data_IF_997176758772
#
_entry.id   IF_997176758772
#
_cell.length_a   1.000
_cell.length_b   1.000
_cell.length_c   1.000
_cell.angle_alpha   90.00
_cell.angle_beta   90.00
_cell.angle_gamma   90.00
#
_symmetry.space_group_name_H-M   'P 1'
#
loop_
_entity.id
_entity.type
_entity.pdbx_description
1 polymer ?
#
# COMPACT_ATOMS: atom_id res chain seq x y z
N UNK A 1 10.54 2.82 -9.60
CA UNK A 1 10.66 1.81 -8.43
C UNK A 1 10.57 0.40 -9.18
N UNK A 2 10.09 0.26 -10.28
CA UNK A 2 10.13 -1.49 -11.14
C UNK A 2 11.66 -1.52 -11.36
N UNK A 3 12.52 -0.74 -12.18
CA UNK A 3 13.51 -0.97 -13.31
C UNK A 3 14.38 -1.16 -11.32
N UNK A 4 14.54 -0.27 -10.30
CA UNK A 4 15.42 -0.15 -9.34
C UNK A 4 15.16 -1.23 -8.72
N UNK A 5 13.91 -1.99 -8.34
CA UNK A 5 13.54 -3.49 -7.71
C UNK A 5 14.74 -4.55 -8.27
N UNK A 6 14.45 -4.23 -10.41
CA UNK A 6 14.48 -5.46 -10.75
C UNK A 6 16.36 -5.48 -10.75
N UNK A 7 16.85 -4.19 -10.71
CA UNK A 7 18.50 -4.44 -10.79
C UNK A 7 18.79 -4.58 -9.30
N UNK A 8 18.41 -4.13 -7.98
CA UNK A 8 18.85 -4.50 -6.81
C UNK A 8 18.26 -6.32 -7.01
N UNK A 9 17.36 -6.55 -7.39
CA UNK A 9 17.18 -8.33 -7.89
C UNK A 9 18.39 -8.99 -8.25
N UNK A 10 18.49 -8.09 -9.26
CA UNK A 10 20.21 -9.14 -10.07
C UNK A 10 21.03 -8.63 -9.84
N UNK A 11 21.35 -7.82 -8.92
CA UNK A 11 22.82 -7.82 -7.84
C UNK A 11 22.84 -8.65 -6.68
N UNK A 12 21.58 -8.63 -5.99
CA UNK A 12 21.98 -9.30 -4.95
C UNK A 12 21.57 -11.11 -4.73
N UNK A 13 20.62 -10.96 -6.33
CA UNK A 13 20.51 -12.55 -6.48
C UNK A 13 21.04 -12.91 -7.70
N UNK A 14 21.35 -12.41 -8.47
CA UNK A 14 21.70 -13.15 -9.98
C UNK A 14 20.78 -13.20 -10.87
N UNK A 15 19.16 -13.20 -10.29
CA UNK A 15 18.20 -13.44 -11.15
C UNK A 15 17.26 -11.99 -11.06
N UNK A 16 16.86 -11.57 -12.03
CA UNK A 16 16.02 -10.64 -12.97
C UNK A 16 14.73 -10.57 -12.31
N UNK A 17 14.36 -11.37 -12.41
CA UNK A 17 13.20 -11.94 -12.16
C UNK A 17 12.71 -12.96 -11.17
N UNK A 18 11.54 -12.96 -10.33
CA UNK A 18 10.82 -13.79 -9.50
C UNK A 18 10.64 -14.92 -10.39
N UNK A 19 12.03 -16.25 -10.07
CA UNK A 19 11.49 -17.38 -10.58
C UNK A 19 10.62 -18.12 -9.69
N UNK A 20 10.55 -18.16 -8.75
CA UNK A 20 10.19 -19.03 -7.48
C UNK A 20 9.05 -18.70 -7.19
N UNK A 21 8.14 -17.72 -7.75
CA UNK A 21 7.06 -17.51 -7.43
C UNK A 21 5.68 -18.23 -8.21
N UNK A 22 4.95 -19.09 -7.32
CA UNK A 22 4.06 -20.07 -8.11
C UNK A 22 2.83 -18.80 -8.38
N UNK A 23 2.02 -19.29 -9.25
CA UNK A 23 0.63 -18.84 -9.90
C UNK A 23 -0.06 -18.18 -9.08
N UNK A 24 -0.20 -18.62 -7.28
CA UNK A 24 -0.88 -17.87 -6.67
C UNK A 24 -0.43 -16.81 -5.84
N UNK A 25 1.15 -16.72 -5.56
CA UNK A 25 1.89 -15.74 -5.31
C UNK A 25 1.88 -14.57 -6.44
N UNK A 26 1.72 -15.06 -8.04
CA UNK A 26 1.51 -13.88 -8.68
C UNK A 26 0.22 -13.77 -8.59
N UNK A 27 -0.74 -14.40 -8.65
CA UNK A 27 -2.14 -13.83 -8.79
C UNK A 27 -2.59 -12.58 -7.41
N UNK A 28 -2.18 -13.06 -5.91
CA UNK A 28 -2.01 -12.35 -5.31
C UNK A 28 -1.33 -11.27 -4.84
N UNK A 29 0.10 -11.30 -5.69
CA UNK A 29 0.51 -9.78 -5.81
C UNK A 29 0.55 -9.25 -6.86
N UNK A 30 0.12 -9.23 -7.79
CA UNK A 30 -0.47 -8.76 -8.82
C UNK A 30 -2.13 -7.68 -7.94
N UNK A 31 -2.89 -8.77 -7.63
CA UNK A 31 -4.28 -8.35 -7.22
C UNK A 31 -3.54 -7.06 -5.73
N UNK A 32 -2.59 -7.19 -5.11
CA UNK A 32 -2.01 -6.32 -3.90
C UNK A 32 -1.66 -5.33 -4.86
N UNK A 33 -0.81 -5.17 -5.98
CA UNK A 33 -0.64 -4.06 -6.71
C UNK A 33 -1.40 -3.13 -7.16
N UNK A 34 -2.80 -4.27 -7.99
CA UNK A 34 -3.54 -2.94 -8.11
C UNK A 34 -4.57 -2.61 -7.50
N UNK A 35 -4.71 -3.29 -6.22
CA UNK A 35 -5.76 -2.56 -5.04
C UNK A 35 -4.67 -1.12 -4.65
N UNK A 36 -3.24 -1.41 -4.23
CA UNK A 36 -2.74 -0.87 -3.49
C UNK A 36 -2.07 0.53 -4.40
N UNK A 37 -1.34 0.04 -5.58
CA UNK A 37 -0.53 1.15 -5.84
C UNK A 37 -1.37 1.84 -7.31
N UNK A 38 -2.60 1.17 -7.66
CA UNK A 38 -3.47 1.62 -8.78
C UNK A 38 -4.72 2.22 -8.38
N UNK A 39 -5.31 1.83 -7.33
CA UNK A 39 -6.78 1.98 -6.98
C UNK A 39 -6.18 2.98 -5.41
N UNK A 40 -5.51 2.97 -4.75
CA UNK A 40 -5.16 3.73 -3.84
C UNK A 40 -4.57 4.84 -4.01
N UNK A 41 -3.31 4.85 -5.37
CA UNK A 41 -2.37 6.29 -5.22
C UNK A 41 -3.76 6.96 -6.35
N UNK A 42 -4.66 6.47 -7.45
CA UNK A 42 -5.78 7.11 -8.12
C UNK A 42 -6.67 7.68 -7.55
N UNK A 43 -7.27 7.27 -5.95
CA UNK A 43 -8.04 8.03 -4.82
C UNK A 43 -7.06 8.81 -4.47
N UNK A 44 -5.36 8.70 -3.88
CA UNK A 44 -5.04 10.17 -3.40
C UNK A 44 -4.67 10.61 -3.98
N UNK A 45 -4.08 10.78 -5.77
CA UNK A 45 -4.39 11.59 -6.50
C UNK A 45 -5.62 12.60 -6.95
N UNK A 46 -6.82 12.21 -6.58
CA UNK A 46 -7.92 12.72 -6.54
C UNK A 46 -8.30 13.69 -5.29
N UNK A 47 -7.61 13.05 -3.91
CA UNK A 47 -7.68 13.46 -3.15
C UNK A 47 -6.68 14.53 -2.83
N UNK A 48 -5.48 14.55 -3.53
CA UNK A 48 -4.89 15.64 -3.58
C UNK A 48 -5.35 17.22 -4.81
N UNK A 49 -6.01 16.72 -5.34
CA UNK A 49 -6.68 17.87 -6.06
C UNK A 49 -8.18 18.39 -6.18
N UNK A 50 -8.95 17.83 -4.63
CA UNK A 50 -10.12 18.23 -4.22
C UNK A 50 -9.64 18.53 -2.74
N UNK A 51 -8.75 18.52 -1.91
CA UNK A 51 -8.26 19.03 -0.22
C UNK A 51 -6.80 19.20 -0.66
N UNK A 52 -6.32 19.12 -1.31
CA UNK A 52 -4.46 19.71 -1.39
C UNK A 52 -3.97 18.23 -0.54
N UNK A 53 -2.58 18.66 -0.76
CA UNK A 53 -2.04 17.25 -0.90
C UNK A 53 -1.50 17.16 0.83
N UNK A 54 -1.54 18.11 1.52
CA UNK A 54 -0.86 17.82 2.75
C UNK A 54 -2.13 17.28 3.66
N UNK A 55 -3.83 18.02 3.38
CA UNK A 55 -4.97 16.83 4.30
C UNK A 55 -4.58 15.24 3.31
N UNK A 56 -4.64 15.13 2.27
CA UNK A 56 -4.58 13.79 1.17
C UNK A 56 -3.03 12.80 2.08
N UNK A 57 -2.07 13.83 2.05
CA UNK A 57 -1.06 12.82 3.36
C UNK A 57 -1.76 12.68 4.55
N UNK A 58 -2.05 13.32 5.12
CA UNK A 58 -2.86 12.68 6.79
C UNK A 58 -3.80 11.89 6.35
N UNK A 59 -4.44 11.33 5.28
CA UNK A 59 -5.30 10.37 4.99
C UNK A 59 -4.82 9.31 4.37
N UNK A 60 -3.47 9.53 4.29
CA UNK A 60 -2.22 8.17 4.24
C UNK A 60 -2.08 7.59 5.62
N UNK A 61 -2.30 8.49 6.32
CA UNK A 61 -1.48 7.95 8.14
C UNK A 61 -2.65 6.90 8.45
N UNK A 62 -3.81 6.85 7.79
CA UNK A 62 -5.05 5.74 7.95
C UNK A 62 -4.41 4.22 8.02
N UNK A 63 -3.86 4.56 6.80
CA UNK A 63 -2.88 2.76 6.27
C UNK A 63 -2.77 1.70 7.17
N UNK A 64 -1.94 1.93 7.95
CA UNK A 64 -1.66 1.01 9.10
C UNK A 64 -3.14 0.26 9.86
N UNK A 65 -4.12 1.71 9.83
CA UNK A 65 -5.24 0.98 10.70
C UNK A 65 -5.95 0.20 10.25
N UNK A 66 -6.02 0.80 8.53
CA UNK A 66 -7.01 -0.61 7.93
C UNK A 66 -6.13 -1.85 7.30
N UNK A 67 -4.55 -1.50 7.36
CA UNK A 67 -3.52 -2.89 7.45
C UNK A 67 -3.84 -3.62 8.48
N UNK A 68 -4.25 -3.17 9.95
CA UNK A 68 -4.29 -4.01 10.84
C UNK A 68 -5.76 -4.60 10.96
N UNK A 69 -6.86 -3.93 10.48
CA UNK A 69 -8.28 -4.55 10.54
C UNK A 69 -8.34 -5.70 9.43
N UNK A 70 -7.42 -5.28 8.03
CA UNK A 70 -7.63 -6.20 7.19
C UNK A 70 -6.38 -6.98 7.82
N UNK A 71 -6.19 -7.50 8.82
CA UNK A 71 -4.56 -8.31 9.31
C UNK A 71 -5.78 -9.75 9.99
N UNK A 72 -6.35 -8.72 10.51
CA UNK A 72 -7.62 -9.27 11.47
C UNK A 72 -8.39 -10.29 10.52
N UNK A 73 -8.93 -9.85 9.90
CA UNK A 73 -9.86 -9.82 9.36
C UNK A 73 -9.56 -11.42 8.24
N UNK A 74 -8.67 -10.90 7.75
CA UNK A 74 -7.85 -12.24 6.43
C UNK A 74 -7.00 -13.05 6.99
N UNK A 75 -6.55 -12.75 7.98
CA UNK A 75 -5.10 -13.40 8.58
C UNK A 75 -5.43 -14.33 10.11
N UNK A 76 -6.75 -13.71 10.72
CA UNK A 76 -7.04 -13.70 12.30
C UNK A 76 -5.64 -13.28 12.95
N UNK A 77 -4.94 -12.14 12.38
CA UNK A 77 -4.20 -11.47 13.60
C UNK A 77 -4.76 -11.35 14.79
N UNK A 78 -4.77 -11.32 15.92
CA UNK A 78 -5.34 -10.41 17.15
C UNK A 78 -4.45 -9.05 17.02
N UNK A 79 -5.49 -8.14 17.37
CA UNK A 79 -4.71 -6.53 17.63
C UNK A 79 -4.37 -6.85 19.07
N UNK A 80 -3.29 -6.65 19.85
CA UNK A 80 -3.24 -6.01 21.02
C UNK A 80 -3.49 -5.06 21.03
N UNK A 81 -3.94 -4.92 22.69
CA UNK A 81 -4.47 -3.58 23.39
C UNK A 81 -3.27 -2.38 22.99
N UNK A 82 -2.21 -2.29 22.90
CA UNK A 82 -1.10 -1.72 22.49
C UNK A 82 -1.35 -0.88 21.29
N UNK A 83 -1.16 -1.72 20.16
CA UNK A 83 -1.69 -1.50 18.42
C UNK A 83 -3.31 -0.49 18.94
N UNK A 84 -3.77 -1.20 19.39
CA UNK A 84 -5.31 -0.30 19.57
C UNK A 84 -5.15 1.12 19.92
N UNK A 85 -4.40 1.27 21.04
CA UNK A 85 -4.05 2.68 21.46
C UNK A 85 -3.12 3.61 20.71
N UNK A 86 -2.32 2.54 19.78
CA UNK A 86 -0.79 3.57 19.07
C UNK A 86 -1.98 4.00 17.97
N UNK A 87 -2.95 3.01 17.64
CA UNK A 87 -3.80 3.41 16.06
C UNK A 87 -4.99 4.78 17.09
N UNK A 88 -5.18 4.82 18.23
CA UNK A 88 -6.33 5.90 18.77
C UNK A 88 -5.53 6.96 18.81
N UNK A 89 -4.24 7.07 19.10
CA UNK A 89 -3.15 8.26 19.14
C UNK A 89 -2.95 9.04 18.22
N UNK A 90 -2.60 8.11 17.15
CA UNK A 90 -2.83 8.15 15.67
C UNK A 90 -3.32 9.51 15.07
N UNK A 91 -4.71 8.64 14.78
CA UNK A 91 -5.93 9.15 14.78
C UNK A 91 -6.45 10.55 15.49
N UNK A 92 -6.03 11.05 16.69
CA UNK A 92 -6.19 11.93 17.36
C UNK A 92 -5.01 12.51 17.01
N UNK A 93 -3.73 12.34 16.57
CA UNK A 93 -2.63 13.43 15.91
C UNK A 93 -3.29 14.02 14.80
N UNK A 94 -3.91 13.15 13.78
CA UNK A 94 -4.42 13.60 12.61
C UNK A 94 -5.97 14.30 12.90
N UNK A 95 -6.58 14.03 13.92
CA UNK A 95 -8.04 15.36 13.66
C UNK A 95 -7.28 16.80 14.30
N UNK A 96 -6.58 16.40 15.29
CA UNK A 96 -5.91 17.66 15.85
C UNK A 96 -4.91 18.20 14.87
N UNK A 97 -4.54 17.83 13.54
CA UNK A 97 -3.55 18.18 12.89
C UNK A 97 -4.49 19.16 11.70
N UNK A 98 -5.96 18.55 12.05
CA UNK A 98 -7.04 18.92 10.68
C UNK A 98 -7.53 19.99 11.33
N UNK A 99 -7.63 19.89 12.79
CA UNK A 99 -8.75 21.32 13.48
C UNK A 99 -7.54 22.37 13.40
N UNK A 100 -6.28 22.19 14.00
CA UNK A 100 -5.25 23.14 14.12
C UNK A 100 -4.81 23.99 13.17
N UNK A 101 -5.64 23.75 12.16
CA UNK A 101 -5.07 25.10 10.95
C UNK A 101 -5.22 26.08 11.18
N UNK A 102 -4.06 26.93 12.21
CA UNK A 102 -3.39 28.38 11.36
C UNK A 102 -4.06 29.85 12.06
N UNK A 103 -3.43 29.93 13.04
CA UNK A 103 -3.35 31.30 12.97
C UNK A 103 -3.08 32.06 11.30
N UNK A 104 -4.33 32.63 11.33
CA UNK A 104 -4.41 33.98 10.92
C UNK A 104 -5.62 34.11 9.66
N UNK A 105 -6.91 33.25 9.38
CA UNK A 105 -7.87 33.65 8.45
C UNK A 105 -8.72 32.51 8.54
N UNK A 106 -9.84 32.99 9.10
CA UNK A 106 -11.27 32.33 9.62
C UNK A 106 -11.44 31.25 7.61
N UNK A 107 -10.63 29.96 7.95
CA UNK A 107 -10.69 29.28 6.75
C UNK A 107 -11.90 28.29 7.34
N UNK A 108 -13.20 28.18 6.58
CA UNK A 108 -14.29 27.58 7.05
C UNK A 108 -13.68 26.14 6.37
N UNK A 109 -13.88 25.31 7.04
CA UNK A 109 -13.29 23.92 7.44
C UNK A 109 -14.38 23.19 6.39
N UNK A 110 -14.65 23.51 5.25
CA UNK A 110 -15.57 23.00 4.20
C UNK A 110 -14.82 22.27 2.97
N UNK A 111 -13.88 21.24 4.19
CA UNK A 111 -13.53 20.16 3.28
C UNK A 111 -14.27 19.33 2.31
N UNK A 112 -14.20 19.20 0.89
CA UNK A 112 -15.58 18.81 0.04
C UNK A 112 -15.23 17.55 0.59
N UNK A 113 -16.47 16.60 0.87
CA UNK A 113 -16.61 15.27 1.44
C UNK A 113 -16.31 14.05 0.07
N UNK A 114 -16.01 14.81 -0.85
CA UNK A 114 -16.08 13.88 -2.34
C UNK A 114 -13.72 13.76 -1.59
N UNK A 115 -13.11 14.64 -1.61
CA UNK A 115 -12.08 14.49 -0.94
C UNK A 115 -11.45 13.97 -0.22
N UNK A 116 -12.01 13.68 0.82
CA UNK A 116 -11.96 12.95 2.25
C UNK A 116 -12.56 11.73 1.86
N UNK A 117 -13.76 11.44 1.14
CA UNK A 117 -13.89 9.91 0.66
C UNK A 117 -12.50 9.08 -0.04
N UNK A 118 -12.19 9.91 -0.91
CA UNK A 118 -11.06 9.78 -1.87
C UNK A 118 -9.65 9.63 -0.96
N UNK A 119 -9.18 10.86 0.14
CA UNK A 119 -8.12 9.90 1.44
C UNK A 119 -8.73 9.36 1.93
N UNK A 120 -9.48 8.79 2.71
CA UNK A 120 -9.65 7.30 3.48
C UNK A 120 -9.90 6.59 2.58
N UNK A 121 -10.28 6.23 0.92
CA UNK A 121 -10.18 5.27 0.15
C UNK A 121 -8.84 5.07 -0.16
N UNK A 122 -7.81 5.97 -0.63
CA UNK A 122 -6.70 5.66 -0.65
C UNK A 122 -5.34 5.27 1.26
N UNK A 123 -6.28 5.32 1.69
CA UNK A 123 -5.41 4.48 3.03
C UNK A 123 -6.07 3.53 3.34
N UNK A 124 -7.24 3.01 3.01
CA UNK A 124 -7.83 1.86 2.51
C UNK A 124 -7.11 0.50 1.68
N UNK A 125 -7.15 1.39 0.35
CA UNK A 125 -6.24 0.83 -0.57
C UNK A 125 -5.00 0.33 -0.36
N UNK A 126 -4.51 1.05 0.74
CA UNK A 126 -2.87 0.85 0.59
C UNK A 126 -3.13 0.01 1.67
N UNK A 127 -3.90 -0.17 3.46
CA UNK A 127 -3.52 -0.76 3.97
C UNK A 127 -4.36 -2.59 3.83
N UNK A 128 -5.29 -2.33 2.58
CA UNK A 128 -5.96 -3.52 2.00
C UNK A 128 -4.63 -4.27 1.10
N UNK A 129 -3.62 -3.30 0.38
CA UNK A 129 -2.99 -4.10 -0.62
C UNK A 129 -1.88 -4.49 0.03
N UNK A 130 -1.45 -4.34 1.17
CA UNK A 130 -0.42 -4.34 1.80
C UNK A 130 -0.27 -5.72 2.49
N UNK A 131 -2.01 -6.14 3.40
CA UNK A 131 -2.15 -7.33 3.68
C UNK A 131 -2.20 -8.38 2.61
N UNK A 132 -2.87 -8.18 1.56
CA UNK A 132 -2.90 -9.28 0.56
C UNK A 132 -1.19 -9.55 0.30
N UNK A 133 -0.37 -8.42 0.00
CA UNK A 133 1.12 -8.21 -0.50
C UNK A 133 1.44 -9.28 0.67
N UNK A 134 1.18 -9.35 2.09
CA UNK A 134 1.56 -10.55 2.81
C UNK A 134 1.36 -11.56 2.44
N UNK A 135 0.44 -12.18 2.11
CA UNK A 135 -0.43 -13.58 1.65
C UNK A 135 0.08 -13.91 1.20
N UNK A 136 0.79 -13.18 0.31
CA UNK A 136 1.21 -13.15 -1.29
C UNK A 136 2.67 -13.89 -1.25
N UNK A 137 3.52 -12.70 -0.41
CA UNK A 137 4.65 -13.43 0.00
C UNK A 137 4.76 -14.22 1.06
N UNK A 138 4.09 -15.08 1.65
CA UNK A 138 3.84 -16.24 2.53
C UNK A 138 4.02 -17.73 1.51
N UNK A 139 2.50 -16.68 0.61
CA UNK A 139 2.61 -18.11 -0.45
C UNK A 139 3.54 -18.44 -1.48
N UNK A 140 4.84 -16.85 -1.34
CA UNK A 140 5.68 -17.03 -2.15
C UNK A 140 6.95 -17.91 -1.48
N UNK A 141 6.88 -17.27 -0.21
CA UNK A 141 8.28 -18.44 0.71
C UNK A 141 8.00 -19.60 0.35
N UNK A 142 6.95 -19.66 0.56
CA UNK A 142 6.87 -21.91 0.90
C UNK A 142 6.71 -22.50 -0.44
N UNK A 143 7.10 -21.37 -1.63
CA UNK A 143 7.19 -22.56 -2.60
C UNK A 143 8.62 -22.68 -2.89
N UNK A 144 9.78 -21.58 -2.17
CA UNK A 144 11.17 -21.66 -2.23
C UNK A 144 11.93 -22.85 -1.95
N UNK A 145 12.80 -23.22 -2.54
CA UNK A 145 13.38 -24.69 -1.95
C UNK A 145 14.02 -24.08 -0.94
N UNK A 146 14.03 -24.93 0.86
CA UNK A 146 14.78 -24.63 1.56
C UNK A 146 16.34 -24.49 1.51
N UNK A 147 16.86 -24.98 0.64
CA UNK A 147 18.55 -24.94 0.29
C UNK A 147 18.85 -23.64 0.14
N UNK A 148 17.76 -23.08 -0.92
CA UNK A 148 17.90 -21.62 -1.22
C UNK A 148 17.35 -20.49 -0.36
N UNK A 149 16.75 -20.61 0.50
CA UNK A 149 15.57 -19.89 1.47
C UNK A 149 16.61 -18.98 1.77
N UNK A 150 17.49 -19.70 2.87
CA UNK A 150 18.50 -18.50 3.82
C UNK A 150 19.18 -17.55 2.86
N UNK A 151 19.60 -17.79 1.50
CA UNK A 151 20.42 -16.92 0.97
C UNK A 151 19.77 -15.93 0.29
N UNK A 152 18.10 -16.29 0.20
CA UNK A 152 17.40 -15.12 -0.42
C UNK A 152 16.15 -14.22 0.78
N UNK A 153 16.10 -14.74 1.42
CA UNK A 153 14.79 -14.81 2.14
C UNK A 153 14.97 -13.20 2.32
N UNK A 154 16.06 -12.36 2.70
CA UNK A 154 15.99 -10.91 2.62
C UNK A 154 15.63 -9.94 1.89
N UNK A 155 15.55 -10.85 0.36
CA UNK A 155 15.34 -10.44 -0.96
C UNK A 155 14.13 -10.32 -1.82
N UNK A 156 13.44 -11.64 -1.01
CA UNK A 156 11.96 -11.56 -0.99
C UNK A 156 10.98 -10.65 -0.98
N UNK A 157 11.14 -9.43 -0.22
CA UNK A 157 10.18 -8.66 -0.45
C UNK A 157 11.02 -7.83 -1.73
N UNK A 158 11.57 -7.59 -2.16
CA UNK A 158 11.83 -6.54 -3.54
C UNK A 158 11.50 -7.20 -4.44
N UNK A 159 11.12 -8.75 -4.50
CA UNK A 159 10.83 -9.37 -5.72
C UNK A 159 8.81 -9.59 -5.72
N UNK A 160 8.53 -9.37 -4.30
CA UNK A 160 6.75 -9.08 -4.26
C UNK A 160 7.08 -8.21 -4.52
N UNK A 161 7.35 -6.86 -3.99
CA UNK A 161 7.16 -5.66 -4.29
C UNK A 161 7.40 -4.91 -6.00
N UNK A 162 8.20 -6.28 -6.98
CA UNK A 162 8.15 -5.89 -8.17
C UNK A 162 6.92 -5.89 -8.85
N UNK A 163 6.48 -7.52 -8.60
CA UNK A 163 5.24 -8.06 -9.15
C UNK A 163 4.49 -7.00 -9.01
N UNK A 164 4.34 -6.26 -7.79
CA UNK A 164 3.50 -5.59 -7.61
C UNK A 164 3.57 -3.86 -8.11
N UNK A 165 4.94 -3.41 -8.28
CA UNK A 165 4.97 -2.45 -8.99
C UNK A 165 4.39 -2.76 -10.86
N UNK A 166 4.79 -4.04 -11.06
CA UNK A 166 4.30 -4.42 -12.75
C UNK A 166 2.85 -4.59 -12.72
N UNK A 167 2.03 -4.54 -11.89
CA UNK A 167 0.73 -4.46 -11.63
C UNK A 167 0.19 -2.80 -11.91
N UNK A 168 0.32 -2.11 -11.13
CA UNK A 168 -0.02 -0.51 -11.18
C UNK A 168 0.82 -0.20 -12.66
N UNK A 169 1.95 -0.20 -12.87
CA UNK A 169 2.58 -0.13 -14.47
C UNK A 169 1.62 0.03 -15.19
N UNK A 170 1.43 -1.27 -15.45
CA UNK A 170 0.09 -2.05 -16.56
C UNK A 170 -1.30 -1.00 -16.37
N UNK A 171 -1.48 -1.11 -15.20
CA UNK A 171 -3.20 -1.03 -14.88
C UNK A 171 -2.96 0.87 -15.22
N UNK A 172 -2.06 1.74 -15.19
CA UNK A 172 -1.71 2.94 -15.43
C UNK A 172 -1.69 3.09 -16.71
N UNK A 173 -0.78 2.25 -17.42
CA UNK A 173 -0.51 2.49 -19.15
C UNK A 173 -2.63 2.27 -19.90
N UNK A 174 -2.66 1.11 -19.30
CA UNK A 174 -3.93 0.75 -19.53
C UNK A 174 -5.05 2.14 -19.51
N UNK A 175 -4.85 2.37 -18.36
CA UNK A 175 -6.23 4.07 -17.82
C UNK A 175 -6.09 4.70 -18.90
N UNK A 176 -4.42 5.34 -18.67
CA UNK A 176 -3.96 6.06 -20.05
C UNK A 176 -4.09 6.57 -21.11
N UNK A 177 -3.98 4.58 -21.99
CA UNK A 177 -4.81 4.47 -23.00
C UNK A 177 -5.82 4.87 -23.44
N UNK A 178 -6.53 4.64 -22.04
CA UNK A 178 -8.67 4.48 -22.40
C UNK A 178 -8.88 6.28 -22.52
N UNK A 179 -7.87 7.04 -21.58
CA UNK A 179 -8.37 7.89 -21.06
C UNK A 179 -8.18 9.36 -22.48
N UNK A 180 -7.70 8.60 -23.51
CA UNK A 180 -6.95 9.65 -24.53
C UNK A 180 -8.96 9.57 -25.68
#
# INVERSE_FOLDING_TARGET
>A
AFVFTMLLMWIFTGEALPVYADQKAWGLLLLSGFIGYFLGDWCLFNSYLTIGSRFGQLFMTLAPMFAAISAWVFIGQTLSWLNLLAMAVTMLGIAISILNKGEGKTVSLQLPIKGVLYGIGAGMGQGVGLVISKIGLDAYTANVPSAVLPHIEHYLPFSANMIRCLAGLVCYSLWLVASR
#
